data_IF_134157544838
#
_entry.id   IF_134157544838
#
_cell.length_a   1.000
_cell.length_b   1.000
_cell.length_c   1.000
_cell.angle_alpha   90.00
_cell.angle_beta   90.00
_cell.angle_gamma   90.00
#
_symmetry.space_group_name_H-M   'P 1'
#
loop_
_entity.id
_entity.type
_entity.pdbx_description
1 polymer ?
#
# COMPACT_ATOMS: atom_id res chain seq x y z
N UNK A 1 -7.36 -30.48 -5.30
CA UNK A 1 -7.13 -29.59 -6.00
C UNK A 1 -6.34 -29.03 -5.66
N UNK A 2 -5.16 -27.69 -5.96
CA UNK A 2 -4.34 -26.97 -5.65
C UNK A 2 -5.29 -26.03 -4.71
N UNK A 3 -6.40 -25.73 -4.86
CA UNK A 3 -7.05 -24.59 -3.91
C UNK A 3 -7.76 -25.26 -2.86
N UNK A 4 -7.73 -26.34 -2.49
CA UNK A 4 -8.05 -27.26 -1.11
C UNK A 4 -6.30 -27.20 -0.31
N UNK A 5 -5.09 -28.01 -1.06
CA UNK A 5 -4.22 -27.84 -0.63
C UNK A 5 -4.26 -26.54 0.01
N UNK A 6 -4.23 -25.32 -0.53
CA UNK A 6 -3.64 -23.52 -0.06
C UNK A 6 -4.60 -23.48 1.26
N UNK A 7 -6.17 -23.78 0.80
CA UNK A 7 -6.98 -23.40 1.98
C UNK A 7 -7.14 -24.36 2.84
N UNK A 8 -6.19 -26.06 2.99
CA UNK A 8 -6.28 -27.48 4.14
C UNK A 8 -4.69 -26.31 4.96
N UNK A 9 -3.79 -25.67 4.40
CA UNK A 9 -2.89 -24.81 4.67
C UNK A 9 -2.71 -23.65 5.40
N UNK A 10 -4.29 -22.75 4.98
CA UNK A 10 -3.70 -21.02 5.54
C UNK A 10 -5.03 -21.43 6.61
N UNK A 11 -4.60 -20.66 8.03
CA UNK A 11 -5.44 -20.50 9.02
C UNK A 11 -7.24 -19.70 8.73
N UNK A 12 -7.96 -20.33 8.63
CA UNK A 12 -8.76 -19.29 8.28
C UNK A 12 -8.82 -18.05 8.99
N UNK A 13 -8.53 -17.93 10.45
CA UNK A 13 -7.82 -16.71 10.88
C UNK A 13 -7.33 -15.48 9.56
N UNK A 14 -5.92 -16.18 9.43
CA UNK A 14 -5.06 -14.95 8.73
C UNK A 14 -5.59 -14.93 7.86
N UNK A 15 -6.26 -16.07 7.33
CA UNK A 15 -7.36 -15.33 5.67
C UNK A 15 -7.89 -14.51 5.67
N UNK A 16 -9.05 -14.28 6.52
CA UNK A 16 -9.96 -13.15 6.76
C UNK A 16 -9.18 -12.22 7.09
N UNK A 17 -8.12 -11.81 8.43
CA UNK A 17 -7.56 -10.55 8.52
C UNK A 17 -6.85 -10.37 7.79
N UNK A 18 -6.32 -10.85 7.06
CA UNK A 18 -5.57 -9.91 5.48
C UNK A 18 -6.54 -9.65 4.98
N UNK A 19 -7.62 -10.16 4.47
CA UNK A 19 -8.92 -9.02 4.04
C UNK A 19 -9.34 -8.25 4.52
N UNK A 20 -9.47 -8.34 5.89
CA UNK A 20 -9.80 -7.09 6.97
C UNK A 20 -8.81 -5.96 7.11
N UNK A 21 -7.64 -6.34 7.31
CA UNK A 21 -6.44 -5.38 6.98
C UNK A 21 -6.26 -4.71 5.87
N UNK A 22 -6.52 -5.27 4.83
CA UNK A 22 -6.76 -4.87 3.03
C UNK A 22 -7.64 -3.99 3.08
N UNK A 23 -8.76 -4.29 3.12
CA UNK A 23 -9.88 -3.52 3.41
C UNK A 23 -9.30 -1.75 4.08
N UNK A 24 -9.38 -2.17 5.21
CA UNK A 24 -8.82 -1.23 6.54
C UNK A 24 -8.17 -0.07 5.81
N UNK A 25 -6.54 -1.05 5.54
CA UNK A 25 -5.69 -0.12 4.44
C UNK A 25 -5.96 0.68 3.09
N UNK A 26 -7.12 0.13 2.47
CA UNK A 26 -7.90 1.23 0.85
C UNK A 26 -8.56 1.96 1.61
N UNK A 27 -9.23 1.66 2.58
CA UNK A 27 -10.44 2.53 2.88
C UNK A 27 -9.26 3.88 3.66
N UNK A 28 -8.41 3.69 4.29
CA UNK A 28 -7.12 5.09 5.02
C UNK A 28 -7.33 5.92 4.19
N UNK A 29 -6.46 4.68 3.11
CA UNK A 29 -5.52 5.86 1.74
C UNK A 29 -6.71 6.45 1.25
N UNK A 30 -7.89 5.70 1.03
CA UNK A 30 -8.92 6.59 0.17
C UNK A 30 -9.86 7.99 0.77
N UNK A 31 -9.71 7.55 1.88
CA UNK A 31 -10.62 8.63 3.13
C UNK A 31 -9.90 9.94 3.71
N UNK A 32 -8.77 9.89 4.11
CA UNK A 32 -7.86 10.59 4.49
C UNK A 32 -6.25 10.77 4.14
N UNK A 33 -5.72 9.34 3.77
CA UNK A 33 -4.43 9.23 2.84
C UNK A 33 -4.20 10.22 1.99
N UNK A 34 -5.14 11.08 0.94
CA UNK A 34 -4.39 12.46 0.19
C UNK A 34 -4.13 13.42 1.08
N UNK A 35 -5.43 13.66 1.93
CA UNK A 35 -5.16 14.86 2.33
C UNK A 35 -4.49 15.02 3.65
N UNK A 36 -3.72 14.26 4.21
CA UNK A 36 -2.84 14.22 5.14
C UNK A 36 -1.07 14.42 4.70
N UNK A 37 -1.13 13.63 3.25
CA UNK A 37 -0.21 13.78 2.38
C UNK A 37 0.42 14.15 1.69
N UNK A 38 -0.72 15.46 1.15
CA UNK A 38 -0.55 16.37 0.14
C UNK A 38 0.24 17.61 -0.08
N UNK A 39 0.49 18.30 1.46
CA UNK A 39 1.32 19.04 1.78
C UNK A 39 2.69 18.67 2.32
N UNK A 40 2.77 17.75 2.30
CA UNK A 40 3.93 16.97 3.27
C UNK A 40 5.10 17.72 3.35
N UNK A 41 5.80 17.96 1.43
CA UNK A 41 6.72 18.62 0.96
C UNK A 41 6.40 19.95 1.68
N UNK A 42 5.68 20.87 1.51
CA UNK A 42 5.73 22.28 1.90
C UNK A 42 5.42 22.42 3.32
N UNK A 43 4.80 21.54 3.94
CA UNK A 43 4.82 21.49 5.88
C UNK A 43 6.41 21.17 6.26
N UNK A 44 7.13 20.62 5.36
CA UNK A 44 8.74 20.12 5.96
C UNK A 44 9.61 21.94 6.12
N UNK A 45 9.91 22.04 7.14
CA UNK A 45 11.09 23.19 7.70
C UNK A 45 12.09 23.31 7.62
N UNK A 46 13.17 23.43 6.53
CA UNK A 46 14.49 23.78 7.27
C UNK A 46 15.17 24.92 8.02
N UNK A 47 15.82 24.93 8.98
CA UNK A 47 16.21 26.24 9.16
C UNK A 47 17.78 26.69 8.49
N UNK A 48 17.49 27.31 7.10
CA UNK A 48 18.36 27.89 6.19
C UNK A 48 17.85 28.55 5.74
N UNK A 49 18.61 29.71 5.36
CA UNK A 49 18.53 31.25 4.43
C UNK A 49 18.75 30.26 2.93
N UNK A 50 19.38 29.26 2.58
CA UNK A 50 19.78 29.07 1.74
C UNK A 50 18.95 28.51 0.42
N UNK A 51 18.35 29.05 -1.02
CA UNK A 51 17.88 28.75 -1.80
C UNK A 51 17.70 27.05 -2.01
N UNK A 52 16.87 26.27 -2.10
CA UNK A 52 17.35 24.87 -2.48
C UNK A 52 17.42 24.02 -1.71
N UNK A 53 17.91 24.00 -0.28
CA UNK A 53 17.89 23.44 0.62
C UNK A 53 16.82 22.23 0.69
N UNK A 54 15.52 23.17 1.22
CA UNK A 54 13.94 22.30 1.65
C UNK A 54 14.42 21.00 0.37
N UNK A 55 13.86 21.38 -0.59
CA UNK A 55 13.81 20.26 -1.56
C UNK A 55 14.86 19.24 -1.73
N UNK A 56 16.03 19.50 -1.39
CA UNK A 56 17.18 18.38 -1.38
C UNK A 56 17.24 17.83 -0.17
N UNK A 57 17.35 18.45 1.36
CA UNK A 57 17.18 17.89 2.43
C UNK A 57 15.66 16.76 2.84
N UNK A 58 14.51 17.26 1.80
CA UNK A 58 12.95 16.32 1.92
C UNK A 58 13.13 15.23 1.20
N UNK A 59 13.75 15.28 -0.07
CA UNK A 59 13.96 13.72 -0.50
C UNK A 59 15.37 13.07 -0.16
N UNK A 60 16.19 13.59 0.74
CA UNK A 60 17.21 12.74 1.46
C UNK A 60 16.37 11.93 2.65
N UNK A 61 15.37 13.09 3.42
CA UNK A 61 14.60 12.44 4.32
C UNK A 61 13.71 11.56 3.92
N UNK A 62 13.24 11.58 3.22
CA UNK A 62 11.81 11.22 2.41
C UNK A 62 12.09 10.57 1.05
N UNK A 63 12.59 9.31 0.63
CA UNK A 63 13.10 8.99 -0.41
C UNK A 63 11.64 8.54 -1.28
N UNK A 64 11.07 8.18 -0.95
CA UNK A 64 9.83 8.10 -0.88
C UNK A 64 8.36 8.58 0.10
N UNK A 65 7.55 9.00 -0.18
CA UNK A 65 6.62 9.65 0.81
C UNK A 65 5.59 8.44 0.72
N UNK A 66 5.42 8.71 1.88
CA UNK A 66 4.25 7.89 3.15
C UNK A 66 3.38 6.99 2.14
N UNK A 67 2.42 8.32 1.56
CA UNK A 67 1.64 7.69 0.70
C UNK A 67 1.74 7.01 -0.38
N UNK A 68 2.68 7.07 -1.11
CA UNK A 68 3.11 5.94 -2.26
C UNK A 68 3.61 4.90 -1.76
N UNK A 69 4.44 4.79 -0.72
CA UNK A 69 4.92 3.65 -0.13
C UNK A 69 3.49 2.62 0.49
N UNK A 70 2.70 3.37 1.08
CA UNK A 70 1.28 2.76 1.75
C UNK A 70 0.37 2.42 0.22
N UNK A 71 0.25 2.98 -0.86
CA UNK A 71 -0.52 2.71 -2.54
C UNK A 71 0.24 1.42 -2.49
N UNK A 72 1.69 1.53 -2.58
CA UNK A 72 2.58 0.46 -3.58
C UNK A 72 2.42 -0.94 -2.61
N UNK A 73 2.12 -0.69 -1.34
CA UNK A 73 2.09 -1.55 -0.22
C UNK A 73 1.00 -2.75 -0.61
N UNK A 74 -0.46 -1.90 -0.74
CA UNK A 74 -1.42 -2.75 -1.32
C UNK A 74 -1.90 -2.87 -2.36
N UNK A 75 -1.11 -2.46 -3.28
CA UNK A 75 -1.22 -3.52 -4.60
C UNK A 75 -0.24 -4.71 -4.59
N UNK A 76 0.77 -4.98 -4.05
CA UNK A 76 1.42 -5.77 -3.58
C UNK A 76 0.89 -7.01 -2.40
N UNK A 77 0.10 -6.35 -1.79
CA UNK A 77 -0.11 -7.24 -1.31
C UNK A 77 -1.83 -8.03 -1.83
N UNK A 78 -2.38 -7.40 -2.56
CA UNK A 78 -3.48 -7.66 -3.00
C UNK A 78 -3.11 -8.68 -4.91
N UNK A 79 -1.83 -8.51 -5.02
CA UNK A 79 -1.80 -9.01 -6.95
C UNK A 79 -1.66 -10.54 -6.49
N UNK A 80 -1.33 -11.37 -5.48
CA UNK A 80 -1.33 -12.86 -5.51
C UNK A 80 -2.50 -13.57 -5.89
N UNK A 81 -3.60 -12.65 -5.01
CA UNK A 81 -4.90 -13.20 -4.50
C UNK A 81 -5.89 -12.57 -6.30
N UNK A 82 -5.41 -11.60 -6.70
CA UNK A 82 -5.94 -11.23 -7.92
C UNK A 82 -5.46 -11.93 -9.10
N UNK A 83 -4.11 -12.14 -9.19
CA UNK A 83 -3.69 -13.39 -10.42
C UNK A 83 -4.45 -14.59 -9.97
N UNK A 84 -4.59 -15.21 -8.68
CA UNK A 84 -5.05 -16.57 -8.14
C UNK A 84 -7.09 -16.27 -8.93
N UNK A 85 -7.56 -15.42 -8.84
CA UNK A 85 -8.74 -15.15 -9.26
C UNK A 85 -8.78 -15.24 -10.62
N UNK A 86 -8.01 -14.41 -11.63
CA UNK A 86 -7.47 -14.36 -13.12
C UNK A 86 -7.53 -15.64 -13.53
N UNK A 87 -6.67 -16.68 -13.04
CA UNK A 87 -6.32 -17.70 -13.05
C UNK A 87 -7.60 -18.78 -13.00
N UNK A 88 -8.30 -18.61 -11.94
CA UNK A 88 -9.20 -19.58 -11.79
C UNK A 88 -10.49 -19.02 -12.98
N UNK A 89 -10.54 -18.31 -13.12
CA UNK A 89 -11.56 -17.57 -13.93
C UNK A 89 -11.39 -17.68 -15.80
N UNK A 90 -9.68 -17.72 -15.88
CA UNK A 90 -9.70 -18.02 -17.43
C UNK A 90 -9.88 -19.75 -17.24
N UNK A 91 -9.38 -20.69 -16.68
CA UNK A 91 -9.57 -22.10 -16.66
C UNK A 91 -10.88 -22.45 -16.38
N UNK A 92 -11.76 -21.82 -15.67
CA UNK A 92 -13.46 -22.14 -16.07
C UNK A 92 -13.87 -21.91 -16.98
N UNK A 93 -13.45 -21.11 -18.03
CA UNK A 93 -13.56 -20.66 -19.36
C UNK A 93 -13.54 -21.73 -20.48
#
# INVERSE_FOLDING_TARGET
SLLDAVQEHSPMVGRFWLVVMLLFRILVLATVGSDVFEDEQEEFVCNTQQPGCKPVCYDAAFPISHYRFLVFHVVVLSAPAALFVIFAVHQAA
#
